data_IF_160801439684
#
_entry.id   IF_160801439684
#
_cell.length_a   1.000
_cell.length_b   1.000
_cell.length_c   1.000
_cell.angle_alpha   90.00
_cell.angle_beta   90.00
_cell.angle_gamma   90.00
#
_symmetry.space_group_name_H-M   'P 1'
#
loop_
_entity.id
_entity.type
_entity.pdbx_description
1 polymer ?
#
# COMPACT_ATOMS: atom_id res chain seq x y z
N UNK A 1 9.46 -41.68 12.21
CA UNK A 1 8.83 -40.89 11.47
C UNK A 1 8.03 -40.10 12.42
N UNK A 2 8.14 -38.90 13.21
CA UNK A 2 7.45 -38.24 13.82
C UNK A 2 6.24 -37.80 13.11
N UNK A 3 4.79 -38.11 13.41
CA UNK A 3 3.63 -37.29 12.70
C UNK A 3 4.54 -35.66 12.66
N UNK A 4 4.22 -35.14 11.20
CA UNK A 4 4.07 -33.56 10.95
C UNK A 4 3.16 -33.29 11.84
N UNK A 5 2.82 -32.55 13.11
CA UNK A 5 2.02 -31.95 13.28
C UNK A 5 1.25 -31.33 12.64
N UNK A 6 -0.06 -31.51 12.32
CA UNK A 6 -0.77 -30.11 11.51
C UNK A 6 -0.85 -28.56 12.23
N UNK A 7 0.32 -28.03 12.00
CA UNK A 7 0.24 -26.74 12.78
C UNK A 7 -0.12 -25.65 11.93
N UNK A 8 -1.07 -25.23 12.78
CA UNK A 8 -1.95 -24.17 12.04
C UNK A 8 -1.78 -22.64 12.91
N UNK A 9 -1.77 -21.70 12.42
CA UNK A 9 -1.82 -20.10 13.46
C UNK A 9 -3.11 -19.74 12.89
N UNK A 10 -3.07 -18.59 13.64
CA UNK A 10 -4.28 -18.09 13.81
C UNK A 10 -3.91 -16.51 12.79
N UNK A 11 -5.23 -16.47 12.39
CA UNK A 11 -4.69 -15.19 11.48
C UNK A 11 -5.94 -14.00 11.48
N UNK A 12 -6.07 -13.03 10.90
CA UNK A 12 -7.31 -11.97 10.73
C UNK A 12 -7.30 -11.25 9.53
N UNK A 13 -8.04 -11.32 8.45
CA UNK A 13 -8.50 -10.47 7.35
C UNK A 13 -8.84 -9.11 7.46
N UNK A 14 -7.88 -8.73 7.40
CA UNK A 14 -8.05 -6.77 6.99
C UNK A 14 -8.45 -6.24 5.40
N UNK A 15 -8.49 -5.17 5.48
CA UNK A 15 -8.39 -4.22 4.07
C UNK A 15 -8.66 -3.01 4.44
N UNK A 16 -7.91 -1.98 3.51
CA UNK A 16 -7.54 -0.78 3.41
C UNK A 16 -7.93 -0.07 2.01
N UNK A 17 -8.95 0.08 2.07
CA UNK A 17 -9.43 0.89 0.34
C UNK A 17 -9.46 -0.20 -0.46
N UNK A 18 -10.07 -1.58 -0.29
CA UNK A 18 -10.38 -2.88 -0.98
C UNK A 18 -8.74 -3.48 -1.74
N UNK A 19 -8.10 -3.14 -0.54
CA UNK A 19 -6.35 -3.79 -0.46
C UNK A 19 -6.68 -4.38 0.54
N UNK A 20 -6.36 -5.79 0.35
CA UNK A 20 -6.95 -6.84 1.67
C UNK A 20 -5.92 -8.03 1.88
N UNK A 21 -5.42 -8.05 3.09
CA UNK A 21 -4.34 -8.60 4.07
C UNK A 21 -4.77 -9.72 4.90
N UNK A 22 -4.10 -10.81 4.53
CA UNK A 22 -3.84 -11.75 6.00
C UNK A 22 -3.03 -11.51 6.85
N UNK A 23 -3.60 -11.11 8.11
CA UNK A 23 -2.75 -10.94 8.99
C UNK A 23 -2.20 -12.03 10.39
N UNK A 24 -0.82 -11.84 10.54
CA UNK A 24 -0.71 -12.91 10.91
C UNK A 24 0.55 -12.39 12.53
N UNK A 25 0.33 -12.74 13.54
CA UNK A 25 0.76 -12.43 14.77
C UNK A 25 2.60 -13.04 14.13
N UNK A 26 3.17 -12.11 14.63
CA UNK A 26 4.68 -11.99 13.98
C UNK A 26 5.40 -13.65 14.88
N UNK A 27 5.08 -13.25 15.63
CA UNK A 27 5.59 -14.69 16.97
C UNK A 27 5.26 -16.02 16.41
N UNK A 28 3.97 -16.11 16.05
CA UNK A 28 3.28 -17.97 15.11
C UNK A 28 4.36 -18.10 14.41
N UNK A 29 4.79 -19.27 14.34
CA UNK A 29 5.84 -20.20 14.23
C UNK A 29 5.68 -20.12 12.51
N UNK A 30 5.73 -19.56 12.01
CA UNK A 30 5.88 -19.68 10.35
C UNK A 30 7.02 -19.73 9.46
N UNK A 31 7.50 -21.11 9.68
CA UNK A 31 8.83 -20.83 9.29
C UNK A 31 9.52 -20.47 7.63
N UNK A 32 8.27 -20.77 6.68
CA UNK A 32 8.89 -20.41 5.29
C UNK A 32 7.82 -19.20 5.15
N UNK A 33 7.63 -17.93 5.76
CA UNK A 33 6.80 -17.15 5.12
C UNK A 33 6.39 -17.03 3.61
N UNK A 34 7.59 -17.15 2.74
CA UNK A 34 7.35 -16.67 1.27
C UNK A 34 5.88 -17.89 0.97
N UNK A 35 6.06 -18.90 1.02
CA UNK A 35 5.35 -20.12 0.57
C UNK A 35 4.31 -20.13 1.51
N UNK A 36 4.11 -19.44 2.51
CA UNK A 36 2.67 -19.21 3.06
C UNK A 36 2.09 -18.24 2.90
N UNK A 37 2.62 -17.39 1.59
CA UNK A 37 1.72 -15.98 1.51
C UNK A 37 1.44 -16.54 0.12
N UNK A 38 2.15 -17.19 -0.62
CA UNK A 38 2.49 -17.69 -2.42
C UNK A 38 0.47 -18.79 -1.58
N UNK A 39 0.48 -20.08 -1.01
CA UNK A 39 -0.80 -20.33 -0.63
C UNK A 39 -1.50 -20.28 -0.26
N UNK A 40 -1.60 -18.81 0.37
CA UNK A 40 -2.54 -18.45 1.11
C UNK A 40 -3.52 -16.86 1.02
N UNK A 41 -2.74 -16.59 -0.60
CA UNK A 41 -3.24 -15.35 -1.03
C UNK A 41 -3.48 -15.14 -2.07
N UNK A 42 -3.10 -17.07 -2.76
CA UNK A 42 -3.98 -16.90 -4.22
C UNK A 42 -5.35 -17.22 -4.62
N UNK A 43 -5.88 -16.43 -5.55
CA UNK A 43 -7.19 -16.27 -5.76
C UNK A 43 -7.98 -17.33 -6.14
N UNK A 44 -8.17 -18.21 -6.13
CA UNK A 44 -8.57 -19.54 -6.19
C UNK A 44 -8.83 -20.33 -5.20
N UNK A 45 -7.87 -20.45 -4.83
CA UNK A 45 -7.57 -21.73 -3.61
C UNK A 45 -7.09 -21.10 -2.60
N UNK A 46 -6.86 -19.85 -2.28
CA UNK A 46 -6.12 -19.13 -0.53
C UNK A 46 -7.36 -18.97 0.16
N UNK A 47 -6.93 -18.42 1.24
CA UNK A 47 -7.47 -18.28 2.31
C UNK A 47 -9.56 -17.88 1.89
N UNK A 48 -10.78 -18.58 2.45
CA UNK A 48 -11.98 -17.60 2.52
C UNK A 48 -12.56 -17.68 3.53
N UNK A 49 -13.48 -16.70 3.67
CA UNK A 49 -14.13 -16.85 4.42
C UNK A 49 -15.58 -18.00 4.60
N UNK A 50 -14.96 -19.02 5.68
CA UNK A 50 -16.15 -19.62 5.96
C UNK A 50 -17.56 -19.96 6.14
N UNK A 51 -17.88 -18.70 6.41
CA UNK A 51 -19.54 -18.02 6.89
C UNK A 51 -20.23 -17.33 5.64
N UNK A 52 -19.06 -17.51 4.54
CA UNK A 52 -19.67 -16.69 2.95
C UNK A 52 -20.09 -15.53 2.99
N UNK A 53 -20.10 -14.77 4.48
CA UNK A 53 -20.16 -12.95 4.60
C UNK A 53 -19.35 -12.15 3.46
N UNK A 54 -18.50 -13.03 2.92
CA UNK A 54 -17.46 -11.87 2.24
C UNK A 54 -16.95 -13.12 0.65
N UNK A 55 -16.94 -12.90 -0.01
CA UNK A 55 -17.04 -13.22 -1.48
C UNK A 55 -15.45 -13.06 -1.77
N UNK A 56 -14.59 -11.82 -1.36
CA UNK A 56 -13.15 -12.29 -1.77
C UNK A 56 -12.40 -13.41 -1.22
N UNK A 57 -11.54 -14.08 -2.23
CA UNK A 57 -10.70 -15.69 -1.83
C UNK A 57 -9.05 -14.54 -1.66
N UNK A 58 -8.73 -15.34 -1.00
CA UNK A 58 -7.06 -15.23 -1.34
C UNK A 58 -7.05 -13.73 -0.66
N UNK A 59 -5.83 -13.17 -1.17
CA UNK A 59 -5.00 -11.61 -0.17
C UNK A 59 -4.09 -11.36 -1.47
N UNK A 60 -3.76 -9.88 -1.02
CA UNK A 60 -2.58 -8.72 -1.95
C UNK A 60 -1.69 -8.90 -1.20
N UNK A 61 -1.74 -9.35 0.13
CA UNK A 61 -0.51 -9.84 1.02
C UNK A 61 -0.70 -10.57 2.12
N UNK A 62 0.61 -11.27 3.00
CA UNK A 62 0.21 -11.20 4.09
C UNK A 62 1.31 -10.59 5.02
N UNK A 63 0.36 -9.75 6.48
CA UNK A 63 1.19 -8.73 7.29
C UNK A 63 1.40 -9.83 8.47
N UNK A 64 2.96 -10.17 8.54
CA UNK A 64 3.09 -10.45 9.97
C UNK A 64 3.78 -9.53 10.44
N UNK A 65 2.79 -9.40 11.78
CA UNK A 65 2.71 -8.35 12.78
C UNK A 65 3.66 -8.62 13.84
N UNK A 66 4.72 -7.84 15.12
CA UNK A 66 5.09 -8.44 16.29
C UNK A 66 4.58 -7.02 17.15
N UNK A 67 3.82 -6.67 17.71
CA UNK A 67 3.20 -5.85 18.71
C UNK A 67 4.57 -6.15 20.03
N UNK A 68 5.12 -4.93 20.49
CA UNK A 68 6.15 -4.18 21.53
C UNK A 68 5.14 -3.35 21.86
N UNK A 69 4.05 -3.50 23.07
CA UNK A 69 3.25 -2.57 24.00
C UNK A 69 3.95 -1.94 25.18
N UNK A 70 5.12 -2.42 25.67
CA UNK A 70 6.33 -1.71 26.53
C UNK A 70 6.93 -0.44 25.88
N UNK A 71 6.39 -0.12 24.97
CA UNK A 71 7.06 1.47 24.11
C UNK A 71 5.64 2.18 24.42
N UNK A 72 5.85 3.70 23.96
CA UNK A 72 5.21 4.95 24.35
C UNK A 72 5.67 5.61 22.99
N UNK A 73 4.72 5.52 21.98
CA UNK A 73 4.04 5.21 21.55
C UNK A 73 4.22 3.51 21.47
N UNK A 74 3.44 2.51 21.37
CA UNK A 74 3.76 1.38 21.48
C UNK A 74 4.33 0.78 19.96
N UNK A 75 5.21 0.03 19.84
CA UNK A 75 6.20 -0.42 18.49
C UNK A 75 5.29 -1.08 17.83
N UNK A 76 5.90 -1.53 16.67
CA UNK A 76 5.04 -2.60 15.46
C UNK A 76 5.82 -3.14 14.27
N UNK A 77 6.47 -4.20 14.80
CA UNK A 77 7.36 -4.44 13.52
C UNK A 77 6.55 -5.07 12.44
N UNK A 78 6.56 -4.76 11.26
CA UNK A 78 5.88 -5.06 10.51
C UNK A 78 6.69 -5.68 8.92
N UNK A 79 6.44 -6.66 8.54
CA UNK A 79 6.81 -8.22 7.64
C UNK A 79 5.62 -8.12 6.76
N UNK A 80 5.85 -7.46 5.35
CA UNK A 80 4.90 -7.75 4.24
C UNK A 80 5.56 -8.63 3.32
N UNK A 81 4.79 -9.59 3.17
CA UNK A 81 5.11 -10.76 2.17
C UNK A 81 4.30 -11.18 1.04
N UNK A 82 4.25 -10.78 0.06
CA UNK A 82 3.47 -10.40 -1.48
C UNK A 82 3.31 -12.08 -1.55
N UNK A 83 2.42 -12.16 -2.97
CA UNK A 83 1.32 -13.53 -2.84
C UNK A 83 2.38 -13.95 -4.29
N UNK A 84 3.56 -13.73 -4.29
CA UNK A 84 4.47 -14.21 -5.18
C UNK A 84 5.83 -14.60 -4.10
N UNK A 85 5.79 -14.42 -2.51
CA UNK A 85 6.46 -14.71 -1.47
C UNK A 85 7.52 -13.93 -1.49
N UNK A 86 7.53 -12.94 -2.24
CA UNK A 86 8.41 -11.36 -2.23
C UNK A 86 8.17 -10.91 -1.03
N UNK A 87 9.45 -9.86 -0.49
CA UNK A 87 8.86 -9.20 0.99
C UNK A 87 8.81 -7.41 0.55
N UNK A 88 7.91 -7.18 0.41
CA UNK A 88 7.71 -5.71 0.52
C UNK A 88 8.47 -4.61 1.00
N UNK A 89 9.10 -3.48 0.88
CA UNK A 89 9.66 -2.80 1.79
C UNK A 89 8.58 -2.18 2.63
N UNK A 90 7.65 -1.33 2.04
CA UNK A 90 6.47 -0.52 2.48
C UNK A 90 5.19 -0.72 1.88
N UNK A 91 4.26 -0.73 2.40
CA UNK A 91 2.51 -0.39 1.87
C UNK A 91 1.79 0.59 2.79
N UNK A 92 1.53 1.73 2.19
CA UNK A 92 0.59 2.73 2.73
C UNK A 92 -1.05 1.53 3.73
N UNK A 93 -1.35 0.99 2.93
CA UNK A 93 -2.85 -0.10 3.22
C UNK A 93 -2.72 -0.56 3.74
N UNK A 94 -1.38 -1.85 3.95
CA UNK A 94 -0.60 -2.71 5.22
C UNK A 94 -0.59 -2.00 6.62
N UNK A 95 0.27 -0.48 6.43
CA UNK A 95 0.58 -0.20 7.32
C UNK A 95 -0.85 0.43 8.54
N UNK A 96 -2.04 0.75 7.73
CA UNK A 96 -3.09 1.28 8.54
C UNK A 96 -3.60 -0.41 8.53
N UNK A 97 -3.70 -1.14 8.12
CA UNK A 97 -4.07 -2.37 8.39
C UNK A 97 -3.52 -2.94 10.11
N UNK A 98 -1.71 -2.37 9.83
CA UNK A 98 -0.97 -3.03 11.11
C UNK A 98 -1.43 -2.42 12.19
N UNK A 99 -1.74 -1.16 11.90
CA UNK A 99 -2.13 0.22 12.81
C UNK A 99 -3.48 0.12 13.33
N UNK A 100 -4.54 -0.44 12.72
CA UNK A 100 -6.11 -0.95 13.08
C UNK A 100 -5.94 -2.43 14.25
N UNK A 101 -5.25 -3.38 13.82
CA UNK A 101 -4.58 -4.47 14.12
C UNK A 101 -4.22 -4.37 15.56
N UNK A 102 -3.51 -3.15 16.03
CA UNK A 102 -2.62 -3.12 16.98
C UNK A 102 -3.26 -2.32 17.79
N UNK A 103 -4.48 -1.83 17.01
CA UNK A 103 -5.13 -0.84 18.09
C UNK A 103 -6.17 -1.55 18.95
N UNK A 104 -6.82 -3.00 18.14
CA UNK A 104 -7.88 -3.60 18.25
C UNK A 104 -7.23 -4.51 19.87
N UNK A 105 -5.77 -4.46 20.37
CA UNK A 105 -5.45 -5.53 20.90
C UNK A 105 -4.54 -4.25 22.24
N UNK A 106 -4.68 -2.95 22.31
CA UNK A 106 -4.25 -2.02 23.15
C UNK A 106 -5.13 -0.76 23.20
N UNK A 107 -4.65 0.01 24.44
CA UNK A 107 -5.71 1.23 24.70
C UNK A 107 -5.29 2.30 23.38
N UNK A 108 -3.90 1.86 23.40
CA UNK A 108 -3.01 3.34 22.43
C UNK A 108 -4.08 3.64 21.17
N UNK A 109 -3.84 4.78 20.72
CA UNK A 109 -4.28 5.49 19.54
C UNK A 109 -3.38 5.64 18.96
N UNK A 110 -1.85 5.79 18.99
CA UNK A 110 -0.25 6.00 18.15
C UNK A 110 0.36 4.80 18.06
N UNK A 111 0.78 4.77 17.24
CA UNK A 111 1.58 3.67 16.68
C UNK A 111 3.25 4.30 16.48
N UNK A 112 4.26 3.36 16.38
CA UNK A 112 5.55 3.28 15.59
C UNK A 112 5.71 2.24 14.96
N UNK A 113 4.88 2.23 13.73
CA UNK A 113 5.30 0.94 12.70
C UNK A 113 7.04 0.88 11.93
N UNK A 114 7.22 -0.36 12.39
CA UNK A 114 9.12 -0.65 11.98
C UNK A 114 8.41 -1.26 10.42
N UNK A 115 9.14 -0.85 9.04
CA UNK A 115 8.86 -1.46 8.62
C UNK A 115 10.23 -1.30 7.38
N UNK A 116 10.60 -2.19 6.46
CA UNK A 116 12.23 -2.15 5.72
C UNK A 116 12.78 -0.71 5.08
N UNK A 117 11.56 -0.01 4.90
CA UNK A 117 11.96 1.45 4.45
C UNK A 117 11.95 2.76 5.65
N UNK A 118 11.89 1.84 6.76
CA UNK A 118 12.26 2.94 7.83
C UNK A 118 10.71 2.90 8.85
N UNK A 119 10.72 3.58 10.07
CA UNK A 119 9.65 3.63 10.90
C UNK A 119 8.94 4.79 10.71
N UNK A 120 7.36 4.65 10.59
CA UNK A 120 6.38 5.06 10.17
C UNK A 120 5.53 5.13 11.41
N UNK A 121 4.98 6.75 12.02
CA UNK A 121 4.32 6.99 12.57
C UNK A 121 2.66 7.05 12.07
N UNK A 122 1.89 6.04 13.00
CA UNK A 122 0.70 5.79 12.61
C UNK A 122 -0.35 6.28 13.75
N UNK A 123 -1.89 7.27 13.67
CA UNK A 123 -2.81 7.63 14.81
C UNK A 123 -4.01 6.97 14.36
N UNK A 124 -5.09 5.95 15.04
CA UNK A 124 -6.28 5.51 14.47
C UNK A 124 -6.79 6.69 15.60
N UNK A 125 -7.77 6.87 14.69
CA UNK A 125 -9.00 7.47 15.16
C UNK A 125 -10.07 6.35 15.08
N UNK A 126 -11.23 6.33 15.55
CA UNK A 126 -12.24 5.09 16.18
C UNK A 126 -11.69 3.97 16.63
N UNK A 127 -12.73 2.87 16.48
CA UNK A 127 -12.18 1.77 17.12
C UNK A 127 -12.36 0.62 15.97
N UNK A 128 -11.48 -0.40 15.40
CA UNK A 128 -11.69 -1.67 14.61
C UNK A 128 -12.36 -2.27 15.05
N UNK A 129 -13.51 -2.81 14.74
CA UNK A 129 -14.77 -3.76 14.50
C UNK A 129 -15.71 -3.05 15.83
N UNK A 130 -16.01 -1.52 15.56
CA UNK A 130 -17.53 -1.28 15.71
C UNK A 130 -18.03 -1.07 14.22
N UNK A 131 -19.50 -0.58 14.86
CA UNK A 131 -20.14 -0.36 13.21
C UNK A 131 -19.47 1.11 12.82
N UNK A 132 -18.79 1.67 12.84
CA UNK A 132 -17.54 3.05 12.09
C UNK A 132 -16.49 1.90 11.69
N UNK A 133 -16.44 1.96 10.29
CA UNK A 133 -14.65 1.73 10.29
C UNK A 133 -13.77 2.70 10.96
N UNK A 134 -12.11 1.96 11.56
CA UNK A 134 -11.23 2.62 12.41
C UNK A 134 -10.69 3.32 10.69
N UNK A 135 -10.39 5.39 11.32
CA UNK A 135 -9.84 5.94 10.24
C UNK A 135 -8.51 6.34 11.09
N UNK A 136 -7.85 5.96 9.97
CA UNK A 136 -6.16 5.70 10.29
C UNK A 136 -5.30 6.76 9.47
N UNK A 137 -4.36 7.38 10.13
CA UNK A 137 -3.28 8.72 9.23
C UNK A 137 -2.00 7.70 9.38
N UNK A 138 -1.60 7.54 8.43
CA UNK A 138 -0.03 6.96 8.41
C UNK A 138 0.97 8.36 7.70
N UNK A 139 2.46 8.08 8.36
CA UNK A 139 3.35 9.29 8.17
C UNK A 139 3.95 8.31 6.59
N UNK A 140 4.05 8.57 5.50
CA UNK A 140 4.68 8.33 4.63
C UNK A 140 5.78 8.43 3.91
N UNK A 141 6.24 10.07 4.86
CA UNK A 141 7.48 10.25 4.35
C UNK A 141 8.17 11.43 3.72
N UNK A 142 8.42 12.14 3.12
CA UNK A 142 8.86 12.78 2.51
C UNK A 142 8.94 12.71 0.74
N UNK A 143 7.64 13.15 -0.30
CA UNK A 143 8.22 12.71 -1.47
C UNK A 143 9.38 13.31 -2.11
N UNK A 144 10.05 12.96 -2.73
CA UNK A 144 11.58 13.47 -3.36
C UNK A 144 11.33 13.04 -5.07
N UNK A 145 11.81 14.29 -5.74
CA UNK A 145 11.97 14.44 -7.39
C UNK A 145 13.50 13.91 -7.67
N UNK A 146 14.13 14.21 -6.47
CA UNK A 146 15.70 13.80 -7.30
C UNK A 146 15.90 12.65 -8.04
N UNK A 147 16.66 12.45 -9.18
CA UNK A 147 16.84 11.83 -10.22
C UNK A 147 17.74 10.48 -9.57
N UNK A 148 18.61 10.63 -8.34
CA UNK A 148 18.96 9.31 -7.43
C UNK A 148 18.13 9.03 -6.67
N UNK A 149 17.15 9.15 -5.92
CA UNK A 149 15.67 9.00 -5.16
C UNK A 149 14.65 8.01 -5.99
N UNK A 150 14.67 8.87 -6.89
CA UNK A 150 13.80 8.41 -7.99
C UNK A 150 14.10 6.75 -9.02
N UNK A 151 15.45 6.80 -9.03
CA UNK A 151 16.27 5.58 -9.61
C UNK A 151 16.33 6.32 -11.04
N UNK A 152 15.88 7.42 -11.49
CA UNK A 152 16.34 7.49 -12.98
C UNK A 152 17.34 7.19 -13.62
N UNK A 153 17.74 6.89 -14.91
CA UNK A 153 18.41 7.01 -15.91
C UNK A 153 20.01 7.58 -15.31
N UNK A 154 21.11 6.64 -15.48
CA UNK A 154 22.55 7.11 -14.70
C UNK A 154 22.90 8.26 -15.55
N UNK A 155 22.64 8.77 -16.55
CA UNK A 155 22.94 10.11 -17.54
C UNK A 155 22.30 11.14 -17.31
N UNK A 156 21.19 10.97 -16.15
CA UNK A 156 20.22 11.59 -16.26
C UNK A 156 20.15 12.82 -14.44
N UNK A 157 20.83 14.35 -15.10
CA UNK A 157 20.96 15.24 -13.72
C UNK A 157 19.98 16.21 -13.37
N UNK A 158 18.80 15.97 -14.26
CA UNK A 158 17.75 16.97 -13.98
C UNK A 158 16.50 16.21 -13.54
N UNK A 159 15.57 16.52 -12.91
CA UNK A 159 14.08 15.94 -12.16
C UNK A 159 13.04 15.98 -13.83
N UNK A 160 13.01 14.71 -13.56
CA UNK A 160 11.63 14.64 -14.44
C UNK A 160 9.76 14.44 -14.69
N UNK A 161 9.81 16.18 -14.85
CA UNK A 161 8.91 16.84 -14.31
C UNK A 161 7.93 17.36 -15.54
N UNK A 162 6.98 16.79 -16.07
CA UNK A 162 6.01 17.39 -16.93
C UNK A 162 6.74 16.46 -18.45
N UNK A 163 7.82 15.55 -18.75
CA UNK A 163 8.07 15.31 -19.86
C UNK A 163 7.25 13.89 -20.56
N UNK A 164 7.43 13.73 -21.64
CA UNK A 164 7.19 12.96 -22.47
C UNK A 164 7.95 11.66 -22.22
N UNK A 165 7.10 10.48 -21.53
CA UNK A 165 7.52 9.02 -21.75
C UNK A 165 6.73 8.29 -22.33
N UNK A 166 7.57 7.26 -23.11
CA UNK A 166 6.04 6.43 -24.15
C UNK A 166 4.73 6.99 -24.60
N UNK A 167 4.76 8.61 -25.34
CA UNK A 167 3.37 8.61 -25.12
C UNK A 167 2.72 9.01 -24.21
N UNK A 168 3.10 9.36 -22.78
CA UNK A 168 2.13 9.71 -21.67
C UNK A 168 2.99 11.23 -20.99
N UNK A 169 2.78 11.88 -20.59
CA UNK A 169 3.55 13.13 -19.79
C UNK A 169 3.56 12.96 -18.52
N UNK A 170 4.75 12.88 -18.24
CA UNK A 170 4.85 12.24 -16.84
C UNK A 170 5.74 13.07 -16.04
N UNK A 171 5.64 13.02 -14.29
CA UNK A 171 6.20 13.53 -13.10
C UNK A 171 6.38 12.62 -12.45
N UNK A 172 8.00 12.30 -12.31
CA UNK A 172 8.70 11.33 -11.59
C UNK A 172 8.64 11.39 -10.11
N UNK A 173 8.44 10.67 -9.48
CA UNK A 173 8.72 11.28 -7.72
C UNK A 173 8.84 9.82 -7.30
N UNK A 174 9.24 9.67 -6.02
CA UNK A 174 9.03 9.30 -5.12
C UNK A 174 8.69 9.12 -3.98
N UNK A 175 7.87 8.06 -3.29
CA UNK A 175 6.97 8.20 -2.18
C UNK A 175 6.99 7.35 -0.97
N UNK A 176 8.61 6.52 -1.20
CA UNK A 176 8.98 5.27 -0.80
C UNK A 176 8.98 4.24 -2.20
N UNK A 177 8.54 4.22 -3.12
CA UNK A 177 8.56 3.64 -4.34
C UNK A 177 8.43 4.75 -5.38
N UNK A 178 9.27 3.88 -6.52
CA UNK A 178 9.16 5.49 -7.95
C UNK A 178 7.61 5.44 -8.55
N UNK A 179 7.28 6.33 -8.36
CA UNK A 179 5.89 6.60 -9.46
C UNK A 179 6.54 7.50 -11.22
N UNK A 180 5.80 7.69 -11.98
CA UNK A 180 5.63 8.03 -12.91
C UNK A 180 4.23 8.54 -13.09
N UNK A 181 4.01 9.38 -12.71
CA UNK A 181 2.40 10.19 -12.54
C UNK A 181 2.50 10.99 -13.84
N UNK A 182 1.02 10.73 -14.25
CA UNK A 182 0.23 11.28 -15.43
C UNK A 182 -0.88 11.94 -15.17
N UNK A 183 -0.75 13.10 -15.86
CA UNK A 183 -2.49 13.63 -15.57
C UNK A 183 -3.29 13.33 -16.76
N UNK A 184 -4.09 13.07 -16.70
CA UNK A 184 -5.29 12.99 -17.98
C UNK A 184 -6.68 13.97 -17.50
N UNK A 185 -7.49 14.15 -18.39
CA UNK A 185 -8.59 13.99 -18.86
C UNK A 185 -9.80 13.75 -18.09
N UNK A 186 -9.20 11.74 -17.86
CA UNK A 186 -10.27 11.16 -17.44
C UNK A 186 -9.64 9.84 -17.37
N UNK A 187 -8.98 8.96 -16.32
CA UNK A 187 -8.41 7.96 -15.67
C UNK A 187 -9.43 6.79 -16.27
N UNK A 188 -10.75 6.91 -16.64
CA UNK A 188 -11.14 5.78 -17.03
C UNK A 188 -11.63 5.39 -18.42
N UNK A 189 -10.96 6.73 -18.81
CA UNK A 189 -10.78 7.15 -20.97
C UNK A 189 -9.50 6.16 -21.04
N UNK A 190 -8.52 5.98 -20.02
CA UNK A 190 -7.19 5.32 -20.63
C UNK A 190 -7.20 3.65 -20.35
N UNK A 191 -6.72 3.35 -21.36
CA UNK A 191 -6.29 1.44 -21.40
C UNK A 191 -5.15 1.40 -21.05
N UNK A 192 -4.78 1.50 -19.42
CA UNK A 192 -4.08 1.20 -18.57
C UNK A 192 -2.86 0.13 -18.78
N UNK A 193 -3.76 -1.17 -19.31
CA UNK A 193 -3.15 -2.27 -19.55
C UNK A 193 -2.05 -2.01 -20.63
N UNK A 194 -2.99 -1.20 -21.72
CA UNK A 194 -2.20 -0.84 -22.85
C UNK A 194 -0.67 -0.17 -23.12
N UNK A 195 -0.90 0.99 -22.33
CA UNK A 195 0.08 2.19 -22.16
C UNK A 195 0.77 2.20 -20.85
N UNK A 196 0.95 1.50 -19.76
CA UNK A 196 1.19 1.25 -18.63
C UNK A 196 2.69 0.23 -18.75
N UNK A 197 3.15 -0.63 -19.24
CA UNK A 197 4.10 -1.47 -19.52
C UNK A 197 5.55 -0.66 -20.23
N UNK A 198 4.54 -0.18 -21.36
CA UNK A 198 5.62 1.18 -22.14
C UNK A 198 6.49 1.80 -21.17
N UNK A 199 5.77 2.61 -20.34
CA UNK A 199 6.27 3.68 -19.31
C UNK A 199 7.30 2.98 -18.05
N UNK A 200 6.41 1.32 -17.52
CA UNK A 200 7.23 0.85 -16.60
C UNK A 200 8.68 0.82 -16.91
N UNK A 201 8.61 -0.04 -17.88
CA UNK A 201 9.98 -0.54 -18.55
C UNK A 201 10.82 0.90 -19.34
N UNK A 202 10.77 1.86 -19.15
CA UNK A 202 11.19 2.96 -20.20
C UNK A 202 12.87 2.98 -19.68
N UNK A 203 13.78 3.21 -20.49
CA UNK A 203 14.96 3.20 -19.89
C UNK A 203 15.57 4.78 -18.99
N UNK A 204 14.11 5.80 -19.38
CA UNK A 204 14.17 6.53 -17.98
C UNK A 204 13.92 6.04 -16.85
N UNK A 205 13.27 4.81 -16.60
CA UNK A 205 13.51 4.26 -15.59
C UNK A 205 14.31 2.62 -15.33
N UNK A 206 15.27 2.73 -15.04
CA UNK A 206 16.09 1.15 -15.30
C UNK A 206 15.80 -0.24 -14.39
N UNK A 207 15.35 0.50 -12.86
CA UNK A 207 14.80 0.01 -11.81
C UNK A 207 13.35 -0.51 -11.87
N UNK A 208 12.25 0.57 -13.43
CA UNK A 208 11.02 0.83 -13.26
C UNK A 208 10.29 1.40 -12.33
N UNK A 209 9.14 1.99 -12.52
CA UNK A 209 8.44 2.67 -11.97
C UNK A 209 6.97 2.19 -11.74
N UNK A 210 6.19 2.56 -10.88
CA UNK A 210 4.76 2.58 -11.21
C UNK A 210 4.43 3.29 -12.00
N UNK A 211 3.40 3.19 -12.77
CA UNK A 211 2.47 4.32 -13.45
C UNK A 211 1.41 4.32 -12.81
N UNK A 212 1.17 5.76 -12.93
CA UNK A 212 -0.19 6.20 -11.96
C UNK A 212 -0.68 7.19 -12.59
N UNK A 213 -1.87 6.79 -13.05
CA UNK A 213 -2.47 7.66 -13.75
C UNK A 213 -3.40 8.98 -12.69
N UNK A 214 -3.93 9.96 -13.20
CA UNK A 214 -4.74 10.83 -12.71
C UNK A 214 -5.56 11.88 -13.22
N UNK A 215 -7.07 12.04 -12.97
CA UNK A 215 -7.61 12.87 -13.43
C UNK A 215 -8.30 13.60 -12.55
N UNK A 216 -8.31 15.31 -12.03
CA UNK A 216 -9.13 15.82 -11.12
C UNK A 216 -10.74 15.76 -11.20
N UNK A 217 -11.20 16.08 -10.37
CA UNK A 217 -12.37 15.74 -9.85
C UNK A 217 -13.15 17.26 -9.97
N UNK A 218 -14.53 17.38 -9.84
CA UNK A 218 -15.23 18.60 -9.95
C UNK A 218 -14.85 19.39 -8.59
N UNK A 219 -14.75 18.13 -7.18
CA UNK A 219 -14.75 18.52 -5.83
C UNK A 219 -13.37 19.20 -5.62
N UNK A 220 -12.11 19.08 -6.81
CA UNK A 220 -10.63 19.52 -6.67
C UNK A 220 -10.36 17.91 -6.44
N UNK A 221 -10.36 17.33 -5.54
CA UNK A 221 -10.11 16.13 -5.45
C UNK A 221 -9.18 15.17 -6.44
N UNK A 222 -8.62 14.19 -6.52
CA UNK A 222 -8.30 13.08 -8.19
C UNK A 222 -8.99 11.34 -7.81
N UNK A 223 -8.75 10.80 -9.25
CA UNK A 223 -9.46 10.25 -9.50
C UNK A 223 -7.75 8.99 -9.61
N UNK A 224 -7.95 8.03 -9.16
CA UNK A 224 -6.31 7.26 -9.62
C UNK A 224 -6.68 6.21 -10.18
N UNK A 225 -5.67 5.59 -10.95
CA UNK A 225 -5.54 4.25 -11.12
C UNK A 225 -3.97 4.11 -11.23
N UNK A 226 -3.42 2.99 -10.93
CA UNK A 226 -2.19 2.51 -10.62
C UNK A 226 -1.35 1.07 -11.57
N UNK A 227 -1.02 1.12 -12.34
CA UNK A 227 0.00 -0.42 -12.51
C UNK A 227 1.01 -0.15 -11.54
N UNK A 228 1.22 -1.12 -10.71
CA UNK A 228 2.15 -1.42 -9.79
C UNK A 228 3.52 -1.95 -10.24
N UNK A 229 4.21 -1.77 -10.09
CA UNK A 229 5.55 -2.48 -10.52
C UNK A 229 5.69 -3.91 -9.27
N UNK A 230 6.01 -5.13 -9.93
CA UNK A 230 5.88 -6.36 -9.45
C UNK A 230 4.60 -7.03 -9.43
N UNK A 231 3.38 -5.85 -9.10
CA UNK A 231 2.49 -6.88 -9.73
C UNK A 231 2.39 -6.95 -10.81
N UNK A 232 2.90 -6.24 -11.91
CA UNK A 232 2.57 -6.08 -13.30
C UNK A 232 1.45 -5.99 -13.85
N UNK A 233 0.29 -5.19 -12.99
CA UNK A 233 -1.12 -4.67 -13.62
C UNK A 233 -1.70 -3.79 -12.08
N UNK A 234 -2.80 -3.42 -13.14
CA UNK A 234 -3.99 -2.49 -12.14
C UNK A 234 -4.24 -2.82 -10.40
N UNK A 235 -3.66 -2.21 -9.86
CA UNK A 235 -4.45 -2.76 -8.12
C UNK A 235 -5.50 -1.79 -7.91
N UNK A 236 -6.25 -2.13 -6.85
CA UNK A 236 -7.26 -1.82 -6.43
C UNK A 236 -7.13 -0.26 -5.67
N UNK A 237 -6.10 -0.87 -5.08
CA UNK A 237 -5.63 0.93 -4.22
C UNK A 237 -4.35 0.71 -3.77
N UNK A 238 -3.54 1.73 -4.38
CA UNK A 238 -2.05 2.29 -4.69
C UNK A 238 -1.64 3.53 -3.42
N UNK A 239 -1.67 3.30 -2.21
CA UNK A 239 -1.09 4.55 -0.60
C UNK A 239 -0.25 5.90 -1.47
N UNK A 240 0.84 4.82 -1.71
CA UNK A 240 2.38 5.76 -1.99
C UNK A 240 1.66 5.96 -3.66
N UNK A 241 0.64 5.62 -4.57
CA UNK A 241 0.52 6.62 -5.82
C UNK A 241 -0.49 7.63 -5.60
N UNK A 242 -1.28 7.65 -4.31
CA UNK A 242 -2.10 8.63 -4.14
C UNK A 242 -1.37 9.77 -3.34
N UNK A 243 -0.60 9.56 -2.32
CA UNK A 243 0.65 10.70 -2.27
C UNK A 243 1.84 10.84 -3.16
N UNK A 244 1.65 10.16 -4.54
CA UNK A 244 2.84 10.46 -5.51
C UNK A 244 2.14 11.55 -6.86
N UNK A 245 0.39 11.09 -6.58
CA UNK A 245 -0.22 12.51 -7.16
C UNK A 245 -0.45 13.82 -6.45
N UNK A 246 -0.62 13.77 -5.21
CA UNK A 246 -0.99 15.36 -4.52
C UNK A 246 0.54 16.42 -5.04
N UNK A 247 1.92 15.42 -4.49
CA UNK A 247 3.40 15.49 -4.76
C UNK A 247 3.71 16.58 -5.74
N UNK A 248 3.00 15.72 -7.29
CA UNK A 248 3.32 16.08 -8.42
C UNK A 248 2.01 16.67 -8.99
N UNK A 249 1.14 17.10 -8.33
CA UNK A 249 -0.06 18.10 -8.60
C UNK A 249 0.73 19.69 -8.17
N UNK A 250 0.83 19.53 -6.76
CA UNK A 250 1.76 20.81 -6.25
C UNK A 250 3.06 21.01 -6.62
N UNK A 251 3.69 20.36 -7.18
CA UNK A 251 4.88 20.49 -8.46
C UNK A 251 4.41 21.30 -9.85
N UNK A 252 3.13 20.94 -10.00
CA UNK A 252 2.87 21.37 -11.46
C UNK A 252 2.32 22.76 -10.83
N UNK A 253 1.81 22.83 -10.07
CA UNK A 253 1.16 24.24 -9.65
C UNK A 253 -0.54 24.16 -9.74
N UNK A 254 -0.81 22.35 -10.25
CA UNK A 254 -2.22 22.17 -9.84
C UNK A 254 -3.17 22.56 -8.61
N UNK A 255 -2.31 22.22 -7.61
CA UNK A 255 -3.06 22.19 -6.18
C UNK A 255 -1.74 23.32 -5.50
N UNK A 256 -2.63 24.10 -4.74
CA UNK A 256 -1.85 25.45 -3.61
C UNK A 256 -1.56 24.34 -2.03
N UNK A 257 -0.84 24.91 -1.71
CA UNK A 257 -1.01 24.69 0.30
C UNK A 257 -0.54 23.54 0.76
N UNK A 258 -0.93 23.41 2.40
CA UNK A 258 -1.00 22.25 2.55
C UNK A 258 -2.48 21.58 3.22
N UNK A 259 -3.41 21.74 2.34
CA UNK A 259 -4.66 21.14 2.19
C UNK A 259 -4.45 19.71 2.34
N UNK A 260 -5.70 19.25 3.02
CA UNK A 260 -6.02 17.55 2.77
C UNK A 260 -6.64 17.28 1.65
N UNK A 261 -6.34 16.53 0.45
CA UNK A 261 -6.54 16.43 -0.54
C UNK A 261 -7.40 14.99 -0.71
N UNK A 262 -8.42 14.95 -1.37
CA UNK A 262 -9.07 13.34 -1.97
C UNK A 262 -8.72 12.77 -2.55
N UNK A 263 -7.72 11.56 -2.82
CA UNK A 263 -7.85 10.36 -3.93
C UNK A 263 -8.27 9.75 -3.75
N UNK A 264 -8.90 9.46 -5.09
CA UNK A 264 -9.88 7.79 -4.85
C UNK A 264 -9.63 7.28 -6.24
N UNK A 265 -8.71 6.02 -5.51
CA UNK A 265 -8.61 5.15 -6.41
C UNK A 265 -9.52 3.68 -6.75
N UNK A 266 -10.33 2.54 -7.09
CA UNK A 266 -10.83 2.17 -7.47
C UNK A 266 -11.71 1.16 -6.08
N UNK A 267 -10.56 1.15 -5.32
CA UNK A 267 -11.19 0.72 -4.03
C UNK A 267 -11.67 1.40 -2.70
N UNK A 268 -11.61 2.87 -3.26
CA UNK A 268 -12.23 3.88 -1.82
C UNK A 268 -11.32 5.19 -1.99
N UNK A 269 -11.71 5.91 -0.99
CA UNK A 269 -11.22 7.17 -0.76
C UNK A 269 -10.17 7.48 -0.02
N UNK A 270 -8.98 8.09 0.03
CA UNK A 270 -7.62 8.37 0.54
C UNK A 270 -7.70 9.89 0.55
N UNK A 271 -7.71 10.00 1.89
CA UNK A 271 -7.23 11.58 2.01
C UNK A 271 -5.33 11.92 2.25
N UNK A 272 -5.13 13.15 1.35
CA UNK A 272 -3.51 13.04 1.55
C UNK A 272 -3.15 14.36 1.86
N UNK A 273 -2.17 14.49 2.48
CA UNK A 273 -1.63 15.98 2.92
C UNK A 273 -0.31 15.84 2.35
N UNK A 274 0.06 17.05 2.21
CA UNK A 274 1.54 16.77 1.10
C UNK A 274 2.14 18.19 2.02
N UNK A 275 2.41 18.61 3.15
CA UNK A 275 3.05 19.94 3.59
C UNK A 275 4.44 20.51 3.23
N UNK A 276 4.82 21.25 2.61
CA UNK A 276 6.18 21.81 2.44
C UNK A 276 7.16 21.62 3.12
N UNK A 277 7.93 20.68 2.73
CA UNK A 277 9.18 20.19 2.97
C UNK A 277 9.43 19.45 4.31
N UNK A 278 7.62 19.30 4.98
CA UNK A 278 7.28 17.76 5.57
C UNK A 278 7.08 16.34 5.21
N UNK A 279 6.95 15.33 6.37
CA UNK A 279 6.40 14.29 6.07
C UNK A 279 4.89 14.28 5.08
N UNK A 280 4.52 13.47 4.31
CA UNK A 280 3.14 13.23 3.88
C UNK A 280 2.37 12.55 4.30
N UNK A 281 1.00 12.57 4.80
CA UNK A 281 0.25 11.79 5.71
C UNK A 281 -0.53 11.14 4.43
N UNK A 282 -1.08 9.76 4.91
CA UNK A 282 -2.08 9.16 4.37
C UNK A 282 -2.90 8.36 5.46
N UNK A 283 -4.35 9.17 5.02
CA UNK A 283 -5.25 8.79 5.87
C UNK A 283 -6.47 7.91 4.96
N UNK A 284 -7.13 6.96 5.74
CA UNK A 284 -8.24 6.39 5.45
C UNK A 284 -8.84 5.19 6.07
N UNK A 285 -10.01 4.66 6.13
CA UNK A 285 -11.13 3.09 6.45
C UNK A 285 -10.04 2.76 6.39
N UNK A 286 -10.36 1.53 7.66
CA UNK A 286 -9.47 -0.19 7.71
C UNK A 286 -11.15 -0.75 8.03
N UNK A 287 -10.93 -1.88 7.68
CA UNK A 287 -12.20 -3.07 7.65
C UNK A 287 -11.45 -4.14 8.51
N UNK A 288 -11.96 -4.90 9.37
CA UNK A 288 -11.91 -6.16 10.11
C UNK A 288 -12.72 -7.08 9.15
N UNK A 289 -12.44 -7.84 8.53
CA UNK A 289 -13.37 -8.60 7.94
C UNK A 289 -13.86 -9.95 8.54
N UNK A 290 -13.02 -11.38 8.70
CA UNK A 290 -12.84 -12.20 9.69
C UNK A 290 -11.63 -13.08 9.95
N UNK A 291 -11.88 -14.03 11.05
CA UNK A 291 -10.18 -14.78 11.28
C UNK A 291 -10.62 -15.93 11.16
N UNK A 292 -9.97 -16.59 11.88
CA UNK A 292 -9.63 -18.13 11.28
C UNK A 292 -8.36 -19.02 11.90
N UNK A 293 -8.13 -19.63 11.08
CA UNK A 293 -7.03 -20.92 11.14
C UNK A 293 -6.41 -21.20 10.14
N UNK A 294 -5.11 -21.13 9.54
CA UNK A 294 -4.51 -21.92 8.38
C UNK A 294 -3.18 -22.59 8.85
N UNK A 295 -2.81 -23.14 7.81
CA UNK A 295 -1.42 -24.66 7.74
C UNK A 295 -0.76 -23.66 7.48
N UNK A 296 0.38 -23.76 9.04
CA UNK A 296 1.53 -23.07 8.86
C UNK A 296 2.74 -23.29 7.85
N UNK A 297 2.36 -24.83 7.70
CA UNK A 297 3.02 -25.29 6.43
C UNK A 297 2.11 -26.07 5.35
N UNK A 298 1.63 -24.97 4.04
CA UNK A 298 0.49 -25.43 3.11
C UNK A 298 1.58 -26.44 2.16
N UNK A 299 0.84 -27.54 2.24
CA UNK A 299 1.30 -28.76 1.09
C UNK A 299 1.75 -28.10 -0.02
N UNK A 300 2.75 -28.43 -0.71
CA UNK A 300 2.87 -28.41 -2.25
C UNK A 300 2.73 -28.44 -3.12
#
# INVERSE_FOLDING_TARGET
>A
MSPALDHTVSFEKYHGTGNDFVVVDGTEPVPYRGAFAEAHCHRETGVADESGAHDRRGADGVLFLALEDRFHPPRIVMTLVQPDGSFAAMCGNGARCAAAWAAARTDASEFMIDTQSGTKRAVVRGKPGGDDSADITVEMGRPTFEPRDVPLAADRDDKLVAEEVKGLEVTAVNTGVPHAVAFVDNVDAVDLDAVAPAVRHADAFPEGANVTLASRDEDGGFSQRTFERGVEGETRSCGTGAVAIVAAAKRLGLVDGDDLIRVSPPGGDLEITVPDGGSATLRGPVEAEYGGRLAARPEQ
#
